data_IF_950687790546
#
_entry.id   IF_950687790546
#
_cell.length_a   1.000
_cell.length_b   1.000
_cell.length_c   1.000
_cell.angle_alpha   90.00
_cell.angle_beta   90.00
_cell.angle_gamma   90.00
#
_symmetry.space_group_name_H-M   'P 1'
#
loop_
_entity.id
_entity.type
_entity.pdbx_description
1 polymer ?
#
# COMPACT_ATOMS: atom_id res chain seq x y z
N UNK A 1 -9.99 6.66 -8.97
CA UNK A 1 -9.11 6.42 -7.88
C UNK A 1 -10.54 5.09 -7.54
N UNK A 2 -10.11 3.95 -8.23
CA UNK A 2 -11.03 2.85 -7.16
C UNK A 2 -9.89 2.53 -6.18
N UNK A 3 -10.82 2.36 -4.94
CA UNK A 3 -9.97 1.45 -3.78
C UNK A 3 -10.49 0.27 -3.38
N UNK A 4 -10.32 -0.36 -4.38
CA UNK A 4 -10.34 -1.73 -4.17
C UNK A 4 -9.17 -2.56 -4.18
N UNK A 5 -9.16 -3.07 -1.98
CA UNK A 5 -8.27 -3.72 -1.72
C UNK A 5 -7.86 -5.21 -2.33
N UNK A 6 -8.51 -6.43 -2.98
CA UNK A 6 -7.44 -6.89 -3.88
C UNK A 6 -7.35 -6.67 -4.93
N UNK A 7 -7.84 -6.15 -5.60
CA UNK A 7 -7.54 -5.37 -6.91
C UNK A 7 -5.85 -4.32 -6.76
N UNK A 8 -5.75 -3.76 -5.62
CA UNK A 8 -4.59 -3.15 -5.43
C UNK A 8 -3.77 -3.52 -4.82
N UNK A 9 -3.55 -5.09 -4.51
CA UNK A 9 -2.64 -5.79 -3.73
C UNK A 9 -2.57 -6.70 -5.13
N UNK A 10 -3.14 -7.53 -6.13
CA UNK A 10 -2.40 -8.14 -7.32
C UNK A 10 -2.12 -7.13 -8.65
N UNK A 11 -2.64 -5.49 -8.60
CA UNK A 11 -1.72 -4.80 -9.23
C UNK A 11 -0.97 -4.14 -8.59
N UNK A 12 0.03 -4.41 -7.70
CA UNK A 12 1.03 -4.36 -6.91
C UNK A 12 2.20 -5.47 -7.58
N UNK A 13 1.55 -6.90 -7.12
CA UNK A 13 1.65 -8.01 -7.71
C UNK A 13 2.19 -8.30 -9.14
N UNK A 14 1.38 -7.54 -9.91
CA UNK A 14 1.63 -7.48 -11.34
C UNK A 14 2.46 -6.70 -11.84
N UNK A 15 2.66 -5.73 -11.11
CA UNK A 15 4.00 -4.25 -11.06
C UNK A 15 4.59 -4.93 -10.41
N UNK A 16 5.30 -5.44 -9.77
CA UNK A 16 6.33 -6.13 -9.51
C UNK A 16 6.87 -7.11 -10.09
N UNK A 17 6.48 -7.96 -10.44
CA UNK A 17 7.00 -8.82 -11.34
C UNK A 17 7.15 -8.78 -12.68
N UNK A 18 6.47 -7.63 -13.05
CA UNK A 18 6.66 -7.55 -13.76
C UNK A 18 8.44 -6.56 -14.40
N UNK A 19 8.24 -5.96 -13.41
CA UNK A 19 9.55 -4.84 -13.14
C UNK A 19 10.68 -5.64 -12.75
N UNK A 20 11.01 -7.04 -11.77
CA UNK A 20 11.56 -7.55 -11.22
C UNK A 20 11.80 -6.36 -10.02
N UNK A 21 10.74 -6.47 -9.26
CA UNK A 21 11.27 -5.93 -8.36
C UNK A 21 10.57 -6.81 -7.12
N UNK A 22 11.17 -6.75 -5.37
CA UNK A 22 11.16 -7.38 -4.74
C UNK A 22 9.79 -6.87 -4.01
N UNK A 23 8.83 -7.77 -3.04
CA UNK A 23 7.76 -7.16 -3.07
C UNK A 23 7.89 -7.10 -1.48
N UNK A 24 7.98 -5.60 -1.19
CA UNK A 24 7.83 -4.45 -0.25
C UNK A 24 6.73 -4.42 0.37
N UNK A 25 6.05 -4.50 -0.23
CA UNK A 25 4.29 -3.99 0.22
C UNK A 25 3.60 -5.53 0.73
N UNK A 26 2.69 -5.45 2.38
CA UNK A 26 2.50 -6.19 2.70
C UNK A 26 1.71 -7.33 1.73
N UNK A 27 1.37 -8.58 1.52
CA UNK A 27 0.80 -9.32 0.83
C UNK A 27 -0.71 -9.11 1.09
N UNK A 28 -1.34 -9.15 2.47
CA UNK A 28 -2.12 -8.61 2.69
C UNK A 28 -3.02 -7.39 3.04
N UNK A 29 -1.96 -6.46 2.37
CA UNK A 29 -1.97 -5.02 1.99
C UNK A 29 -1.88 -4.32 3.68
N UNK A 30 -1.83 -4.86 4.71
CA UNK A 30 -1.78 -4.81 5.98
C UNK A 30 -0.50 -4.40 6.71
N UNK A 31 -0.20 -2.77 7.02
CA UNK A 31 1.38 -2.45 7.64
C UNK A 31 1.27 -3.20 9.20
N UNK A 32 2.38 -3.79 9.41
CA UNK A 32 2.65 -4.53 10.64
C UNK A 32 3.10 -3.60 11.61
N UNK A 33 3.62 -2.64 11.45
CA UNK A 33 3.74 -1.06 12.60
C UNK A 33 1.66 -0.51 12.65
N UNK A 34 1.06 0.17 12.25
CA UNK A 34 0.18 0.46 12.51
C UNK A 34 -1.23 -0.11 12.42
N UNK A 35 -1.21 -1.50 11.98
CA UNK A 35 -2.60 -2.34 11.69
C UNK A 35 -3.66 -2.52 10.55
N UNK A 36 -3.41 -0.68 9.73
CA UNK A 36 -4.12 -0.22 9.10
C UNK A 36 -3.80 -0.86 7.37
N UNK A 37 -4.84 -0.96 6.39
CA UNK A 37 -4.69 -1.72 5.83
C UNK A 37 -4.12 -0.15 4.35
N UNK A 38 -3.18 -0.61 3.60
CA UNK A 38 -2.50 0.16 2.69
C UNK A 38 -3.56 0.65 1.75
N UNK A 39 -4.27 0.08 1.26
CA UNK A 39 -4.98 0.29 0.06
C UNK A 39 -6.41 0.91 0.38
N UNK A 40 -6.54 1.05 1.77
CA UNK A 40 -7.74 1.54 2.05
C UNK A 40 -8.14 2.96 1.77
N UNK A 41 -8.96 3.17 1.02
CA UNK A 41 -9.72 4.72 1.08
C UNK A 41 -9.84 5.98 1.92
N UNK A 42 -9.57 5.01 3.30
CA UNK A 42 -10.04 5.88 4.67
C UNK A 42 -9.17 5.33 5.84
N UNK A 43 -7.87 5.95 6.19
CA UNK A 43 -7.04 5.64 7.28
C UNK A 43 -6.43 6.90 7.85
N UNK A 44 -6.09 6.66 9.19
CA UNK A 44 -5.20 7.57 9.86
C UNK A 44 -4.04 7.66 9.48
N UNK A 45 -3.79 8.85 9.74
CA UNK A 45 -1.99 9.39 10.84
C UNK A 45 -1.64 9.31 11.64
N UNK A 46 0.02 8.59 11.98
CA UNK A 46 0.59 8.32 13.06
C UNK A 46 0.01 9.67 14.21
N UNK A 47 -0.75 10.96 13.83
CA UNK A 47 -1.18 11.70 14.58
C UNK A 47 -2.61 11.52 14.72
N UNK A 48 -3.16 10.79 14.05
CA UNK A 48 -4.58 10.74 13.72
C UNK A 48 -5.67 11.60 13.18
N UNK A 49 -4.78 12.51 12.12
CA UNK A 49 -5.34 13.25 11.24
C UNK A 49 -5.99 11.71 9.70
N UNK A 50 -7.07 12.03 9.10
CA UNK A 50 -7.66 11.24 8.14
C UNK A 50 -6.63 11.69 7.06
N UNK A 51 -6.29 10.46 6.35
CA UNK A 51 -5.97 10.54 5.42
C UNK A 51 -5.89 9.30 4.48
N UNK A 52 -6.04 9.30 2.56
CA UNK A 52 -5.78 8.03 2.07
C UNK A 52 -4.78 7.18 1.55
N UNK A 53 -4.98 6.20 1.40
CA UNK A 53 -4.10 5.18 1.32
C UNK A 53 -4.07 5.14 -0.16
N UNK A 54 -3.35 4.05 -0.88
CA UNK A 54 -2.97 3.77 -2.40
C UNK A 54 -4.39 3.57 -3.05
N UNK A 55 -4.04 3.62 -3.92
CA UNK A 55 -5.54 3.26 -4.97
C UNK A 55 -5.07 2.30 -5.38
N UNK A 56 -5.60 1.33 -6.40
CA UNK A 56 -5.15 -0.03 -7.55
C UNK A 56 -4.38 0.56 -8.42
N UNK A 57 -4.64 1.94 -8.74
CA UNK A 57 -3.97 2.50 -10.28
C UNK A 57 -3.04 3.12 -9.60
N UNK A 58 -2.24 3.46 -8.96
CA UNK A 58 -1.23 3.82 -8.32
C UNK A 58 -0.19 2.38 -7.43
N UNK A 59 -0.66 1.66 -7.32
CA UNK A 59 -0.56 -0.03 -7.04
C UNK A 59 0.34 -0.67 -8.82
N UNK A 60 -0.79 -0.54 -9.36
CA UNK A 60 -0.15 -0.80 -10.42
C UNK A 60 0.75 0.38 -11.40
N UNK A 61 1.54 1.58 -10.72
CA UNK A 61 2.31 2.42 -11.53
C UNK A 61 3.33 2.65 -10.82
N UNK A 62 3.61 2.44 -9.24
CA UNK A 62 4.68 3.01 -8.70
C UNK A 62 5.20 1.77 -7.86
N UNK A 63 6.32 1.66 -7.08
CA UNK A 63 6.53 0.31 -6.22
C UNK A 63 6.09 1.04 -4.86
N UNK A 64 5.73 0.52 -3.78
CA UNK A 64 5.29 0.71 -2.76
C UNK A 64 6.20 0.33 -1.85
N UNK A 65 6.97 1.01 -1.21
CA UNK A 65 7.55 0.66 -0.24
C UNK A 65 7.21 1.41 1.20
N UNK A 66 6.77 2.11 1.36
CA UNK A 66 6.20 2.31 2.94
C UNK A 66 4.88 2.55 3.20
N UNK A 67 4.49 2.32 4.02
CA UNK A 67 2.98 2.68 4.44
C UNK A 67 2.65 4.18 4.26
N UNK A 68 1.66 4.65 4.04
CA UNK A 68 0.93 5.82 3.54
C UNK A 68 0.04 6.74 4.84
N UNK A 69 -0.02 5.33 5.97
CA UNK A 69 -0.70 6.33 7.13
C UNK A 69 0.58 6.85 8.34
N UNK A 70 1.12 5.63 8.55
CA UNK A 70 2.51 6.06 9.67
C UNK A 70 3.70 6.21 9.57
N UNK A 71 4.23 6.14 7.94
CA UNK A 71 5.04 6.26 7.55
C UNK A 71 6.56 5.34 7.50
N UNK A 72 5.74 4.61 8.18
CA UNK A 72 6.34 3.01 7.97
C UNK A 72 7.73 2.95 6.65
N UNK A 73 8.60 2.84 6.36
CA UNK A 73 9.33 1.66 5.50
C UNK A 73 9.26 0.25 5.47
N UNK A 74 8.91 -0.25 4.31
CA UNK A 74 8.84 -1.89 4.08
C UNK A 74 10.30 -1.83 3.67
N UNK A 75 11.32 -1.52 3.23
CA UNK A 75 12.29 -0.96 2.87
C UNK A 75 13.20 -1.12 4.01
N UNK A 76 13.58 -2.08 4.44
CA UNK A 76 14.83 -2.07 5.91
C UNK A 76 15.94 -3.73 5.36
#
# INVERSE_FOLDING_TARGET
MTYNIPEAIKAQEQFCDKNEYPRFAPDNGICWDCHQNIYSENGRTRYGKKTHGISAESAGNHLITGCPFCGRSYCD
#
